data_IF_529054595117
#
_entry.id   IF_529054595117
#
_cell.length_a   1.000
_cell.length_b   1.000
_cell.length_c   1.000
_cell.angle_alpha   90.00
_cell.angle_beta   90.00
_cell.angle_gamma   90.00
#
_symmetry.space_group_name_H-M   'P 1'
#
loop_
_entity.id
_entity.type
_entity.pdbx_description
1 polymer ?
#
# COMPACT_ATOMS: atom_id res chain seq x y z
N UNK A 1 26.35 -16.84 10.31
CA UNK A 1 26.72 -15.80 11.49
C UNK A 1 24.99 -15.49 12.37
N UNK A 2 24.93 -16.23 13.68
CA UNK A 2 23.49 -16.08 14.20
C UNK A 2 24.21 -15.02 15.51
N UNK A 3 23.70 -13.56 14.83
CA UNK A 3 23.74 -12.60 15.90
C UNK A 3 23.16 -13.12 16.73
N UNK A 4 23.73 -12.84 17.98
CA UNK A 4 23.35 -13.08 19.71
C UNK A 4 22.47 -12.10 20.00
N UNK A 5 21.12 -12.02 19.58
CA UNK A 5 20.51 -10.55 19.91
C UNK A 5 20.41 -10.43 21.83
N UNK A 6 20.58 -9.34 22.19
CA UNK A 6 21.11 -9.35 23.61
C UNK A 6 20.32 -9.45 24.49
N UNK A 7 19.73 -9.94 25.84
CA UNK A 7 18.65 -10.52 26.06
C UNK A 7 17.64 -9.07 26.69
N UNK A 8 18.50 -8.42 26.93
CA UNK A 8 18.19 -6.86 27.05
C UNK A 8 17.92 -6.02 25.75
N UNK A 9 17.94 -6.44 25.03
CA UNK A 9 17.26 -5.55 23.55
C UNK A 9 16.01 -6.53 23.66
N UNK A 10 15.92 -7.77 23.72
CA UNK A 10 14.79 -8.73 22.79
C UNK A 10 13.64 -8.11 24.43
N UNK A 11 14.07 -7.67 25.47
CA UNK A 11 12.60 -7.41 26.32
C UNK A 11 12.47 -6.21 25.90
N UNK A 12 13.33 -4.73 25.47
CA UNK A 12 12.80 -3.77 24.89
C UNK A 12 11.61 -4.25 23.53
N UNK A 13 11.96 -4.87 23.24
CA UNK A 13 10.91 -5.09 22.19
C UNK A 13 9.73 -5.93 22.47
N UNK A 14 9.60 -6.29 23.72
CA UNK A 14 8.45 -6.87 24.35
C UNK A 14 7.48 -5.81 25.53
N UNK A 15 6.19 -5.63 24.44
CA UNK A 15 5.05 -5.32 24.63
C UNK A 15 3.88 -5.57 25.61
N UNK A 16 3.76 -5.18 27.18
CA UNK A 16 2.43 -5.83 27.48
C UNK A 16 1.12 -5.32 26.95
N UNK A 17 0.57 -6.12 26.61
CA UNK A 17 -1.34 -5.07 25.71
C UNK A 17 -1.66 -4.25 26.67
N UNK A 18 -1.64 -4.39 27.87
CA UNK A 18 -2.15 -3.35 29.10
C UNK A 18 -1.35 -2.04 28.83
N UNK A 19 -0.21 -1.94 28.47
CA UNK A 19 0.91 -1.11 28.60
C UNK A 19 0.77 -0.39 27.13
N UNK A 20 0.51 -1.21 25.80
CA UNK A 20 0.12 -0.70 24.91
C UNK A 20 -1.22 -0.10 24.33
N UNK A 21 -2.17 -0.10 25.44
CA UNK A 21 -3.67 0.37 25.42
C UNK A 21 -3.16 1.85 26.35
N UNK A 22 -2.54 1.59 26.97
CA UNK A 22 -3.01 3.26 28.24
C UNK A 22 -1.39 4.12 27.24
N UNK A 23 -0.57 3.43 26.77
CA UNK A 23 0.64 4.42 25.91
C UNK A 23 0.89 4.32 24.33
N UNK A 24 -0.59 3.76 23.85
CA UNK A 24 -0.31 4.07 22.01
C UNK A 24 0.68 4.29 21.58
N UNK A 25 -0.20 6.11 22.09
CA UNK A 25 0.40 7.49 21.39
C UNK A 25 2.02 7.39 21.50
N UNK A 26 2.56 6.77 22.83
CA UNK A 26 4.18 6.96 22.98
C UNK A 26 4.82 6.13 22.01
N UNK A 27 4.17 4.61 22.42
CA UNK A 27 4.65 3.87 21.44
C UNK A 27 4.81 3.64 20.08
N UNK A 28 3.22 3.99 19.57
CA UNK A 28 3.31 4.81 17.51
C UNK A 28 5.13 5.84 17.53
N UNK A 29 4.99 6.47 18.54
CA UNK A 29 6.12 7.66 17.95
C UNK A 29 7.32 6.92 18.20
N UNK A 30 7.18 5.97 18.99
CA UNK A 30 8.88 5.29 19.57
C UNK A 30 9.09 4.38 17.95
N UNK A 31 7.84 3.71 17.77
CA UNK A 31 7.75 2.38 16.43
C UNK A 31 9.23 2.46 15.87
N UNK A 32 9.16 3.95 14.79
CA UNK A 32 9.87 3.93 13.90
C UNK A 32 11.31 3.70 13.98
N UNK A 33 11.74 4.29 15.53
CA UNK A 33 13.39 3.81 16.35
C UNK A 33 13.25 2.19 16.70
N UNK A 34 12.40 1.60 17.11
CA UNK A 34 12.45 0.71 17.65
C UNK A 34 12.12 -0.64 16.42
N UNK A 35 11.58 -0.57 15.53
CA UNK A 35 11.01 -0.93 14.07
C UNK A 35 10.13 -2.12 14.17
N UNK A 36 10.00 -2.91 15.11
CA UNK A 36 8.88 -3.64 15.91
C UNK A 36 9.03 -3.92 17.24
N UNK A 37 7.45 -4.06 17.84
CA UNK A 37 7.32 -4.64 19.17
C UNK A 37 6.81 -5.85 18.96
N UNK A 38 6.88 -6.73 19.94
CA UNK A 38 5.85 -8.07 20.26
C UNK A 38 5.36 -7.94 21.31
N UNK A 39 3.60 -7.74 21.44
CA UNK A 39 2.48 -7.78 22.14
C UNK A 39 2.27 -8.63 22.74
N UNK A 40 2.50 -8.97 24.09
CA UNK A 40 1.86 -9.98 24.85
C UNK A 40 1.09 -9.97 25.64
N UNK A 41 0.14 -10.63 25.73
CA UNK A 41 -0.91 -10.98 26.79
C UNK A 41 -0.82 -12.07 27.90
N UNK A 42 -0.76 -12.19 28.93
CA UNK A 42 -0.52 -13.00 30.36
C UNK A 42 0.65 -14.04 29.84
N UNK A 43 2.19 -13.43 29.30
CA UNK A 43 3.13 -13.62 29.27
C UNK A 43 3.38 -14.51 27.94
N UNK A 44 2.21 -14.78 26.72
CA UNK A 44 2.18 -15.26 25.14
C UNK A 44 2.21 -14.38 24.86
N UNK A 45 2.47 -14.21 23.04
CA UNK A 45 2.60 -13.08 22.74
C UNK A 45 1.15 -13.56 21.70
N UNK A 46 0.82 -12.18 21.29
CA UNK A 46 -0.52 -12.38 20.59
C UNK A 46 -0.47 -11.30 19.01
N UNK A 47 0.46 -10.41 19.28
CA UNK A 47 0.19 -9.80 17.73
C UNK A 47 2.12 -9.21 17.43
N UNK A 48 2.53 -7.97 16.24
CA UNK A 48 3.05 -8.23 16.17
C UNK A 48 2.82 -6.79 15.49
N UNK A 49 3.29 -5.54 16.22
CA UNK A 49 3.12 -4.49 15.59
C UNK A 49 4.46 -4.04 15.03
N UNK A 50 4.68 -3.20 13.60
CA UNK A 50 5.73 -3.00 12.93
C UNK A 50 5.94 -1.40 12.22
N UNK A 51 6.34 -0.95 12.14
CA UNK A 51 6.90 0.17 11.32
C UNK A 51 6.31 0.12 9.69
N UNK A 52 5.20 0.57 9.60
CA UNK A 52 5.03 0.42 7.63
C UNK A 52 6.47 1.09 7.32
N UNK A 53 7.03 0.62 6.70
CA UNK A 53 8.20 0.89 5.35
C UNK A 53 7.54 1.05 4.06
N UNK A 54 6.23 1.72 4.19
CA UNK A 54 5.99 2.50 2.95
C UNK A 54 7.06 3.28 2.43
N UNK A 55 7.60 3.58 1.36
CA UNK A 55 7.83 4.05 0.76
C UNK A 55 7.62 5.15 0.35
N UNK A 56 6.67 6.10 1.12
CA UNK A 56 5.94 7.41 1.18
C UNK A 56 6.47 7.58 -0.49
N UNK A 57 5.86 7.26 -1.34
CA UNK A 57 5.88 7.73 -2.96
C UNK A 57 5.35 9.01 -3.02
N UNK A 58 6.25 9.66 -3.14
CA UNK A 58 6.14 11.24 -3.48
C UNK A 58 6.13 10.98 -4.65
N UNK A 59 4.48 10.69 -5.11
CA UNK A 59 3.83 11.12 -6.48
C UNK A 59 3.96 12.45 -6.74
N UNK A 60 4.55 12.84 -7.33
CA UNK A 60 4.88 14.28 -7.95
C UNK A 60 3.74 14.78 -8.47
N UNK A 61 3.09 15.83 -8.32
CA UNK A 61 1.83 16.37 -8.79
C UNK A 61 1.47 15.45 -10.33
N UNK A 62 2.76 15.97 -11.04
CA UNK A 62 2.66 15.69 -12.35
C UNK A 62 2.18 13.93 -12.43
N UNK A 63 2.71 12.68 -11.75
CA UNK A 63 2.32 11.75 -11.63
C UNK A 63 0.54 11.35 -11.84
N UNK A 64 0.38 12.23 -10.71
CA UNK A 64 -1.26 12.11 -10.19
C UNK A 64 -1.66 12.44 -11.13
N UNK A 65 -1.41 13.58 -11.92
CA UNK A 65 -2.11 14.25 -12.85
C UNK A 65 -2.48 13.61 -14.04
N UNK A 66 -0.86 12.55 -14.36
CA UNK A 66 -1.09 12.11 -15.54
C UNK A 66 -2.22 10.86 -15.51
N UNK A 67 -1.87 9.89 -14.08
CA UNK A 67 -3.11 8.82 -13.57
C UNK A 67 -4.62 9.69 -14.11
N UNK A 68 -4.97 10.86 -13.95
CA UNK A 68 -6.25 11.37 -13.72
C UNK A 68 -6.60 11.71 -14.95
N UNK A 69 -5.91 12.34 -16.10
CA UNK A 69 -5.60 12.43 -17.15
C UNK A 69 -6.04 10.93 -18.32
N UNK A 70 -5.40 9.88 -17.82
CA UNK A 70 -5.77 8.63 -18.77
C UNK A 70 -7.36 8.22 -17.77
N UNK A 71 -7.71 8.99 -16.49
CA UNK A 71 -8.98 8.28 -16.45
C UNK A 71 -9.93 9.16 -16.34
N UNK A 72 -10.32 10.30 -16.71
CA UNK A 72 -10.95 11.74 -16.68
C UNK A 72 -10.45 12.10 -18.56
N UNK A 73 -10.08 11.86 -19.48
CA UNK A 73 -10.21 11.47 -20.80
C UNK A 73 -10.94 10.25 -21.26
N UNK A 74 -11.99 10.49 -21.74
CA UNK A 74 -13.15 10.22 -22.06
C UNK A 74 -12.32 8.79 -23.59
N UNK A 75 -12.75 7.88 -23.47
CA UNK A 75 -12.61 6.85 -24.68
C UNK A 75 -11.43 7.50 -25.54
N UNK A 76 -10.24 6.98 -25.43
CA UNK A 76 -8.86 6.98 -26.35
C UNK A 76 -9.17 6.75 -28.17
N UNK A 77 -10.21 7.05 -28.43
CA UNK A 77 -10.35 7.24 -30.21
C UNK A 77 -9.74 8.25 -30.20
N UNK A 78 -8.37 8.11 -31.17
CA UNK A 78 -7.38 8.75 -31.53
C UNK A 78 -7.67 10.41 -31.33
N UNK A 79 -7.07 11.17 -30.87
CA UNK A 79 -7.57 12.78 -31.26
C UNK A 79 -7.04 12.67 -32.92
N UNK A 80 -7.84 12.86 -33.71
CA UNK A 80 -7.82 13.36 -34.97
C UNK A 80 -8.83 12.01 -35.87
N UNK A 81 -9.23 10.67 -35.55
CA UNK A 81 -10.22 9.74 -36.01
C UNK A 81 -11.09 10.21 -36.92
N UNK A 82 -11.44 10.34 -38.10
CA UNK A 82 -12.38 10.52 -38.70
C UNK A 82 -13.64 9.70 -38.37
N UNK A 83 -15.45 10.08 -38.24
CA UNK A 83 -15.82 9.26 -38.04
C UNK A 83 -16.36 8.00 -38.45
N UNK A 84 -15.60 7.99 -39.84
CA UNK A 84 -15.47 6.48 -40.68
C UNK A 84 -14.53 5.24 -40.18
N UNK A 85 -13.65 6.09 -39.32
CA UNK A 85 -12.23 5.24 -38.88
C UNK A 85 -12.90 4.66 -37.36
N UNK A 86 -13.78 5.46 -36.72
CA UNK A 86 -14.50 5.01 -35.41
C UNK A 86 -15.51 3.76 -35.54
N UNK A 87 -16.21 3.73 -36.73
CA UNK A 87 -17.48 3.04 -37.37
C UNK A 87 -16.64 1.96 -37.57
N UNK A 88 -15.33 1.83 -38.19
CA UNK A 88 -14.70 0.83 -38.87
C UNK A 88 -14.30 0.08 -37.60
N UNK A 89 -14.00 0.55 -36.36
CA UNK A 89 -13.31 -0.06 -35.35
C UNK A 89 -14.47 -0.46 -34.40
N UNK A 90 -15.37 -0.23 -34.37
CA UNK A 90 -16.47 -0.56 -33.47
C UNK A 90 -16.89 -1.52 -34.03
N UNK A 91 -17.71 -1.76 -35.42
CA UNK A 91 -18.20 -2.98 -36.26
C UNK A 91 -16.75 -4.13 -36.48
N UNK A 92 -15.35 -3.61 -36.24
CA UNK A 92 -14.86 -4.92 -36.27
C UNK A 92 -14.71 -5.81 -34.73
N UNK A 93 -14.93 -4.62 -33.56
CA UNK A 93 -14.94 -5.30 -32.20
C UNK A 93 -16.11 -5.76 -31.79
N UNK A 94 -17.77 -5.75 -32.83
CA UNK A 94 -18.80 -6.51 -32.39
C UNK A 94 -18.71 -7.75 -33.61
N UNK A 95 -18.25 -7.59 -34.34
CA UNK A 95 -18.27 -8.95 -34.96
C UNK A 95 -17.23 -10.15 -34.00
N UNK A 96 -16.22 -9.81 -33.11
CA UNK A 96 -15.71 -10.45 -32.65
C UNK A 96 -15.96 -11.10 -31.16
N UNK A 97 -17.31 -9.75 -31.07
CA UNK A 97 -17.86 -10.61 -29.85
C UNK A 97 -19.17 -11.29 -29.96
N UNK A 98 -19.61 -11.65 -31.22
CA UNK A 98 -20.52 -12.15 -31.88
C UNK A 98 -20.51 -13.91 -31.70
N UNK A 99 -21.18 -14.79 -30.83
CA UNK A 99 -20.94 -16.13 -30.85
C UNK A 99 -21.61 -16.50 -32.45
N UNK A 100 -20.46 -17.29 -32.63
CA UNK A 100 -20.57 -18.33 -34.25
C UNK A 100 -21.51 -19.16 -34.18
#
# INVERSE_FOLDING_TARGET
MSTMLNANEITKRLLPLTLFRRRAGEVLKNLSQVKMYVITKDGKPVAKLMAIDEPVSEETKHQRLAKLKSLSGGFRLGKGMSPSQIDKLLNKRYEQMLPR
#
